data_IF_852789265464
#
_entry.id   IF_852789265464
#
_cell.length_a   1.000
_cell.length_b   1.000
_cell.length_c   1.000
_cell.angle_alpha   90.00
_cell.angle_beta   90.00
_cell.angle_gamma   90.00
#
_symmetry.space_group_name_H-M   'P 1'
#
loop_
_entity.id
_entity.type
_entity.pdbx_description
1 polymer ?
#
# COMPACT_ATOMS: atom_id res chain seq x y z
N UNK A 1 25.05 7.71 -46.54
CA UNK A 1 26.96 7.97 -46.44
C UNK A 1 27.17 7.62 -44.88
N UNK A 2 27.85 6.75 -44.69
CA UNK A 2 28.96 6.32 -44.03
C UNK A 2 28.18 5.34 -42.57
N UNK A 3 28.29 3.84 -42.98
CA UNK A 3 29.11 3.01 -42.35
C UNK A 3 30.57 3.15 -41.67
N UNK A 4 30.41 2.32 -40.52
CA UNK A 4 31.50 1.24 -40.27
C UNK A 4 31.25 1.09 -38.30
N UNK A 5 31.75 0.50 -37.72
CA UNK A 5 32.37 -0.79 -38.12
C UNK A 5 31.77 -1.90 -36.44
N UNK A 6 32.07 -2.88 -36.45
CA UNK A 6 32.15 -3.98 -35.81
C UNK A 6 33.38 -4.15 -34.95
N UNK A 7 33.62 -4.25 -34.17
CA UNK A 7 34.59 -5.78 -33.62
C UNK A 7 33.99 -6.65 -32.26
N UNK A 8 34.00 -7.49 -32.73
CA UNK A 8 33.90 -8.80 -31.98
C UNK A 8 35.41 -9.28 -31.19
N UNK A 9 35.30 -9.34 -30.32
CA UNK A 9 36.44 -10.34 -29.20
C UNK A 9 36.00 -11.45 -28.60
N UNK A 10 36.12 -12.54 -29.41
CA UNK A 10 36.23 -13.87 -28.94
C UNK A 10 37.65 -13.88 -28.14
N UNK A 11 37.77 -14.98 -26.91
CA UNK A 11 38.04 -15.41 -26.08
C UNK A 11 38.29 -16.77 -25.39
N UNK A 12 38.63 -17.95 -26.38
CA UNK A 12 38.23 -19.71 -25.80
C UNK A 12 39.00 -19.38 -24.27
N UNK A 13 38.01 -20.10 -23.84
CA UNK A 13 38.65 -20.44 -22.42
C UNK A 13 38.15 -22.07 -22.94
N UNK A 14 39.84 -22.48 -22.14
CA UNK A 14 40.18 -24.20 -22.76
C UNK A 14 39.14 -24.98 -21.07
N UNK A 15 38.28 -26.14 -21.58
CA UNK A 15 37.97 -26.93 -20.23
C UNK A 15 39.29 -27.91 -19.81
N UNK A 16 40.05 -27.69 -18.45
CA UNK A 16 40.35 -28.79 -17.85
C UNK A 16 39.56 -29.31 -16.74
N UNK A 17 39.07 -30.40 -16.79
CA UNK A 17 38.55 -30.93 -15.87
C UNK A 17 38.86 -31.77 -14.61
N UNK A 18 38.43 -31.36 -13.73
CA UNK A 18 39.39 -31.86 -11.88
C UNK A 18 38.95 -33.44 -12.04
N UNK A 19 39.47 -34.24 -11.54
CA UNK A 19 39.30 -35.55 -11.02
C UNK A 19 38.33 -35.56 -9.83
N UNK A 20 37.22 -36.06 -9.20
CA UNK A 20 36.97 -36.06 -8.12
C UNK A 20 36.99 -37.47 -7.59
N UNK A 21 37.82 -36.95 -6.70
CA UNK A 21 37.86 -38.21 -5.10
C UNK A 21 37.11 -38.11 -4.66
N UNK A 22 36.27 -39.45 -4.47
CA UNK A 22 35.35 -39.65 -3.02
C UNK A 22 35.64 -39.12 -1.81
N UNK A 23 35.18 -38.35 -1.48
CA UNK A 23 35.15 -37.94 0.28
C UNK A 23 33.50 -38.26 0.84
N UNK A 24 33.30 -39.41 1.70
CA UNK A 24 32.24 -39.35 2.39
C UNK A 24 32.16 -38.45 3.42
N UNK A 25 31.59 -37.18 2.90
CA UNK A 25 31.14 -35.75 3.42
C UNK A 25 29.60 -36.50 4.13
N UNK A 26 29.39 -36.59 5.52
CA UNK A 26 27.73 -37.00 5.88
C UNK A 26 27.29 -35.21 5.69
N UNK A 27 26.64 -35.50 5.15
CA UNK A 27 25.39 -34.49 4.83
C UNK A 27 24.45 -34.34 6.25
N UNK A 28 24.75 -33.45 6.99
CA UNK A 28 23.88 -33.27 8.32
C UNK A 28 22.65 -32.84 6.77
N UNK A 29 21.60 -33.45 6.60
CA UNK A 29 20.47 -32.86 6.53
C UNK A 29 20.08 -32.03 7.84
N UNK A 30 20.35 -30.55 7.58
CA UNK A 30 19.48 -29.60 8.68
C UNK A 30 18.09 -29.86 8.29
N UNK A 31 17.90 -30.26 9.14
CA UNK A 31 16.04 -30.42 9.36
C UNK A 31 15.69 -29.37 9.81
N UNK A 32 15.24 -28.70 8.77
CA UNK A 32 14.50 -26.94 8.81
C UNK A 32 12.91 -27.59 9.36
N UNK A 33 13.43 -27.66 10.88
CA UNK A 33 11.89 -27.33 11.66
C UNK A 33 10.65 -26.20 10.83
N UNK A 34 9.69 -26.57 10.29
CA UNK A 34 8.78 -25.52 10.34
C UNK A 34 8.54 -23.92 11.12
N UNK A 35 8.51 -23.28 11.23
CA UNK A 35 8.34 -22.30 12.07
C UNK A 35 7.41 -22.48 12.88
N UNK A 36 6.77 -21.55 14.33
CA UNK A 36 5.94 -22.21 15.02
C UNK A 36 4.58 -21.30 14.52
N UNK A 37 3.52 -22.12 14.77
CA UNK A 37 2.12 -21.46 14.54
C UNK A 37 2.19 -20.11 15.15
N UNK A 38 1.88 -19.24 14.03
CA UNK A 38 1.24 -17.75 14.58
C UNK A 38 0.11 -17.81 15.50
N UNK A 39 -0.30 -17.11 16.06
CA UNK A 39 -1.88 -16.62 16.81
C UNK A 39 -2.66 -16.62 15.47
N UNK A 40 -2.56 -15.64 14.94
CA UNK A 40 -3.35 -15.27 13.26
C UNK A 40 -3.44 -16.73 12.61
N UNK A 41 -2.50 -17.09 12.28
CA UNK A 41 -2.40 -18.48 12.04
C UNK A 41 -3.09 -19.62 12.41
N UNK A 42 -3.47 -19.89 13.53
CA UNK A 42 -4.22 -20.49 14.55
C UNK A 42 -5.69 -20.53 14.51
N UNK A 43 -6.15 -18.74 14.37
CA UNK A 43 -7.71 -18.34 13.99
C UNK A 43 -8.00 -18.70 12.43
N UNK A 44 -7.23 -18.75 11.66
CA UNK A 44 -6.92 -18.74 10.27
C UNK A 44 -7.61 -20.64 10.42
N UNK A 45 -6.83 -21.74 10.42
CA UNK A 45 -6.97 -22.88 10.38
C UNK A 45 -8.00 -23.27 11.05
N UNK A 46 -8.09 -22.78 12.29
CA UNK A 46 -9.56 -22.90 12.78
C UNK A 46 -10.67 -22.99 12.61
N UNK A 47 -10.70 -21.63 11.44
CA UNK A 47 -12.33 -21.16 10.79
C UNK A 47 -12.36 -21.85 9.89
N UNK A 48 -11.15 -22.41 8.71
CA UNK A 48 -10.72 -22.99 7.91
C UNK A 48 -11.55 -24.56 8.28
N UNK A 49 -11.01 -25.14 9.26
CA UNK A 49 -11.47 -26.23 9.78
C UNK A 49 -12.97 -26.69 10.40
N UNK A 50 -13.22 -25.51 10.57
CA UNK A 50 -15.15 -25.00 10.90
C UNK A 50 -16.02 -24.95 9.83
N UNK A 51 -15.38 -24.00 9.23
CA UNK A 51 -16.86 -23.40 8.14
C UNK A 51 -16.35 -23.68 6.70
N UNK A 52 -15.11 -24.18 6.40
CA UNK A 52 -14.75 -24.32 5.06
C UNK A 52 -13.59 -23.08 4.77
N UNK A 53 -12.65 -23.26 3.38
CA UNK A 53 -12.09 -22.26 2.74
C UNK A 53 -12.53 -20.66 3.14
N UNK A 54 -12.15 -19.60 3.36
CA UNK A 54 -12.41 -18.23 3.87
C UNK A 54 -12.06 -17.66 2.51
N UNK A 55 -12.81 -16.34 1.85
CA UNK A 55 -11.97 -15.51 1.70
C UNK A 55 -10.81 -14.68 1.71
N UNK A 56 -9.91 -14.60 0.73
CA UNK A 56 -8.85 -13.78 0.56
C UNK A 56 -8.73 -12.47 1.51
N UNK A 57 -9.68 -11.96 1.03
CA UNK A 57 -9.73 -10.35 1.64
C UNK A 57 -10.11 -10.49 3.42
N UNK A 58 -10.97 -11.79 3.81
CA UNK A 58 -10.92 -11.83 4.89
C UNK A 58 -9.49 -12.63 6.19
N UNK A 59 -8.77 -13.13 5.03
CA UNK A 59 -7.65 -13.52 5.38
C UNK A 59 -6.77 -12.02 5.49
N UNK A 60 -6.66 -11.56 4.44
CA UNK A 60 -5.69 -10.41 4.90
C UNK A 60 -6.24 -9.32 5.78
N UNK A 61 -7.68 -9.16 6.33
CA UNK A 61 -8.04 -8.46 7.39
C UNK A 61 -7.75 -8.98 8.57
N UNK A 62 -7.60 -10.23 9.04
CA UNK A 62 -7.24 -11.26 10.20
C UNK A 62 -5.82 -10.45 10.43
N UNK A 63 -5.30 -11.06 9.49
CA UNK A 63 -3.58 -10.88 9.30
C UNK A 63 -3.30 -9.26 9.76
N UNK A 64 -3.80 -8.33 9.22
CA UNK A 64 -3.20 -6.88 9.47
C UNK A 64 -4.13 -6.08 10.39
N UNK A 65 -5.16 -6.87 10.83
CA UNK A 65 -5.96 -5.84 11.63
C UNK A 65 -6.85 -6.73 12.56
N UNK A 66 -6.38 -7.77 13.60
CA UNK A 66 -6.87 -8.09 13.86
C UNK A 66 -6.48 -7.64 15.67
N UNK A 67 -7.62 -6.92 16.38
CA UNK A 67 -7.63 -5.99 17.39
C UNK A 67 -6.53 -6.55 17.90
N UNK A 68 -5.96 -7.47 18.18
CA UNK A 68 -4.60 -7.78 18.99
C UNK A 68 -3.37 -8.53 18.54
N UNK A 69 -3.74 -9.38 17.59
CA UNK A 69 -2.43 -10.00 17.12
C UNK A 69 -2.06 -9.70 15.70
N UNK A 70 -2.98 -8.37 15.23
CA UNK A 70 -2.79 -8.44 13.91
C UNK A 70 -1.73 -7.73 13.40
N UNK A 71 -0.81 -7.28 12.35
CA UNK A 71 0.63 -6.61 12.16
C UNK A 71 0.34 -5.69 12.57
N UNK A 72 -1.04 -4.52 12.43
CA UNK A 72 -0.71 -2.77 12.95
C UNK A 72 -1.18 -2.93 13.58
N UNK A 73 -1.49 -3.83 14.55
CA UNK A 73 -2.61 -3.57 15.71
C UNK A 73 -1.63 -4.00 17.04
N UNK A 74 -0.31 -4.83 16.73
CA UNK A 74 0.29 -5.51 17.54
C UNK A 74 1.28 -4.54 18.21
N UNK A 75 1.97 -4.47 19.48
CA UNK A 75 2.88 -3.30 19.69
C UNK A 75 4.22 -3.74 19.03
N UNK A 76 4.00 -5.12 19.31
CA UNK A 76 5.51 -5.99 18.91
C UNK A 76 6.31 -5.98 17.74
N UNK A 77 5.02 -5.43 16.62
CA UNK A 77 5.94 -5.59 15.48
C UNK A 77 6.20 -4.20 14.87
N UNK A 78 7.17 -4.50 14.58
CA UNK A 78 8.32 -3.30 14.15
C UNK A 78 7.64 -2.75 12.68
N UNK A 79 6.54 -1.96 12.58
CA UNK A 79 5.85 -1.79 11.39
C UNK A 79 6.76 -0.70 10.69
N UNK A 80 7.06 0.41 10.81
CA UNK A 80 7.86 1.44 10.11
C UNK A 80 9.26 1.68 11.10
N UNK A 81 9.84 2.04 9.67
CA UNK A 81 11.34 2.99 10.52
C UNK A 81 12.53 1.75 9.65
N UNK A 82 13.90 1.82 10.12
CA UNK A 82 15.14 1.47 9.79
C UNK A 82 14.79 -0.32 10.27
N UNK A 83 14.24 -0.37 10.98
CA UNK A 83 13.96 -1.95 12.04
C UNK A 83 12.44 -2.23 11.93
N UNK A 84 11.78 -1.94 10.90
CA UNK A 84 10.54 -1.99 10.30
C UNK A 84 10.61 -2.66 9.01
N UNK A 85 8.89 -3.73 8.68
CA UNK A 85 9.71 -3.92 7.71
C UNK A 85 9.31 -3.05 6.10
N UNK A 86 8.91 -1.97 6.31
CA UNK A 86 8.82 -0.52 5.62
C UNK A 86 9.44 0.61 6.07
N UNK A 87 10.03 1.04 5.46
CA UNK A 87 10.32 2.47 5.00
C UNK A 87 9.85 3.18 3.98
N UNK A 88 8.65 4.04 4.70
CA UNK A 88 7.74 4.77 3.80
C UNK A 88 8.75 6.19 3.01
N UNK A 89 8.06 6.70 1.89
CA UNK A 89 8.83 7.51 0.55
C UNK A 89 9.07 8.93 1.85
N UNK A 90 8.07 9.13 3.28
CA UNK A 90 8.67 10.33 3.52
C UNK A 90 10.17 9.72 4.71
N UNK A 91 10.31 8.30 5.23
CA UNK A 91 11.30 8.28 5.83
C UNK A 91 12.23 8.14 4.81
N UNK A 92 12.35 7.51 3.56
CA UNK A 92 13.39 7.32 2.59
C UNK A 92 14.37 8.68 2.47
N UNK A 93 13.24 9.43 2.12
CA UNK A 93 14.20 10.93 1.43
C UNK A 93 13.08 12.11 2.08
N UNK A 94 14.18 12.66 2.68
CA UNK A 94 13.59 14.26 2.83
C UNK A 94 13.18 14.99 1.49
N UNK A 95 13.65 14.23 0.41
CA UNK A 95 12.96 15.07 -0.96
C UNK A 95 11.86 14.44 -1.35
N UNK A 96 10.84 13.76 -0.56
CA UNK A 96 9.36 13.30 -1.02
C UNK A 96 8.77 14.37 -0.11
N UNK A 97 9.44 15.12 1.40
CA UNK A 97 9.07 16.05 2.04
C UNK A 97 9.74 17.32 1.66
N UNK A 98 11.20 17.52 1.28
CA UNK A 98 11.91 18.54 0.97
C UNK A 98 12.87 18.60 0.01
N UNK A 99 13.44 20.05 -0.64
CA UNK A 99 13.73 20.11 -1.35
C UNK A 99 15.10 20.75 -1.05
N UNK A 100 16.44 19.83 -1.35
CA UNK A 100 17.74 20.62 -0.33
C UNK A 100 17.95 21.84 -0.56
N UNK A 101 17.94 22.49 -2.04
CA UNK A 101 17.92 23.48 -2.53
C UNK A 101 17.10 24.96 -1.47
N UNK A 102 16.36 24.30 -0.61
CA UNK A 102 15.42 25.73 0.39
C UNK A 102 15.70 24.85 1.52
N UNK A 103 16.28 25.50 2.87
CA UNK A 103 15.89 24.72 4.14
C UNK A 103 14.56 24.71 4.52
N UNK A 104 14.03 23.81 4.27
CA UNK A 104 12.66 23.36 4.94
C UNK A 104 11.26 23.33 3.95
N UNK A 105 11.53 23.39 2.78
CA UNK A 105 10.02 23.47 1.78
C UNK A 105 10.02 22.14 1.43
N UNK A 106 8.73 21.44 1.73
CA UNK A 106 8.39 19.69 1.40
C UNK A 106 7.37 20.08 -0.02
N UNK A 107 7.57 19.14 -0.91
CA UNK A 107 7.02 19.35 -2.00
C UNK A 107 5.27 18.94 -2.16
N UNK A 108 5.27 18.17 -1.42
CA UNK A 108 3.83 18.06 -1.28
C UNK A 108 2.99 19.37 -0.57
N UNK A 109 3.50 19.52 0.23
CA UNK A 109 3.12 20.57 0.84
C UNK A 109 2.75 21.92 0.01
N UNK A 110 4.05 21.82 -1.32
CA UNK A 110 3.75 22.95 -1.97
C UNK A 110 2.41 22.53 -3.19
N UNK A 111 2.59 21.18 -3.26
CA UNK A 111 1.58 21.24 -4.46
C UNK A 111 0.22 21.57 -3.62
N UNK A 112 -0.07 21.78 -2.40
CA UNK A 112 -0.96 21.73 -1.46
C UNK A 112 -1.64 23.22 -2.17
N UNK A 113 -0.31 24.10 -1.03
CA UNK A 113 -0.20 24.99 -1.55
C UNK A 113 -0.57 26.26 -2.69
N UNK A 114 0.03 25.49 -4.11
CA UNK A 114 -0.55 25.51 -5.40
C UNK A 114 -1.85 25.37 -5.63
N UNK A 115 -2.94 24.36 -5.35
CA UNK A 115 -3.55 23.84 -5.10
C UNK A 115 -4.73 25.16 -4.53
N UNK A 116 -4.42 25.28 -3.03
CA UNK A 116 -4.82 26.67 -2.46
C UNK A 116 -5.09 27.74 -3.18
N UNK A 117 -3.82 28.58 -3.70
CA UNK A 117 -3.76 29.27 -4.54
C UNK A 117 -4.94 29.86 -5.93
N UNK A 118 -4.63 28.33 -6.32
CA UNK A 118 -5.22 27.98 -8.11
C UNK A 118 -6.76 27.90 -7.36
N UNK A 119 -7.36 27.67 -6.14
CA UNK A 119 -8.83 28.03 -5.68
C UNK A 119 -9.17 29.51 -5.40
N UNK A 120 -8.31 30.60 -5.60
CA UNK A 120 -8.55 31.08 -4.73
C UNK A 120 -8.00 31.50 -3.32
N UNK A 121 -7.17 30.96 -3.02
CA UNK A 121 -7.00 31.27 -1.64
C UNK A 121 -8.08 31.57 -0.65
N UNK A 122 -8.96 30.51 -0.20
CA UNK A 122 -9.99 30.42 0.29
C UNK A 122 -9.80 30.98 1.97
N UNK A 123 -10.59 31.61 2.40
CA UNK A 123 -9.85 31.75 3.96
C UNK A 123 -10.16 30.79 5.31
N UNK A 124 -10.98 29.69 4.96
CA UNK A 124 -10.72 28.39 5.51
C UNK A 124 -10.48 27.16 4.59
N UNK A 125 -9.65 26.51 5.22
CA UNK A 125 -9.28 25.13 4.44
C UNK A 125 -9.21 23.92 5.88
N UNK A 126 -9.51 22.98 5.02
CA UNK A 126 -9.20 21.35 6.12
C UNK A 126 -8.35 20.52 5.60
N UNK A 127 -7.16 19.79 6.03
CA UNK A 127 -6.32 18.87 5.92
C UNK A 127 -6.99 17.56 6.66
N UNK A 128 -7.04 16.87 5.13
CA UNK A 128 -7.68 15.52 6.01
C UNK A 128 -6.20 14.01 5.26
N UNK A 129 -5.66 13.67 5.97
CA UNK A 129 -4.45 12.40 5.72
C UNK A 129 -5.55 10.96 6.26
N UNK A 130 -5.58 10.37 5.34
CA UNK A 130 -5.97 8.85 5.20
C UNK A 130 -4.84 7.79 5.46
N UNK A 131 -4.69 7.08 6.88
CA UNK A 131 -3.74 6.67 7.16
C UNK A 131 -2.42 7.18 7.06
N UNK A 132 -2.02 7.81 8.24
CA UNK A 132 -1.20 9.20 8.03
C UNK A 132 0.38 8.32 9.06
N UNK A 133 0.74 6.85 8.98
CA UNK A 133 1.10 6.35 9.51
C UNK A 133 1.77 7.16 10.95
N UNK A 134 3.34 7.62 10.98
CA UNK A 134 3.91 7.95 11.82
C UNK A 134 3.58 9.40 12.40
N UNK A 135 2.57 10.29 11.35
CA UNK A 135 2.68 11.49 11.40
C UNK A 135 3.55 12.30 10.37
N UNK A 136 4.28 11.72 9.71
CA UNK A 136 5.49 12.21 9.55
C UNK A 136 5.28 13.46 8.43
N UNK A 137 4.35 13.12 7.56
CA UNK A 137 4.19 13.77 6.20
C UNK A 137 3.60 15.49 6.69
N UNK A 138 2.06 14.81 7.50
CA UNK A 138 1.31 15.78 8.02
C UNK A 138 2.54 16.93 8.46
N UNK A 139 3.26 16.61 9.61
CA UNK A 139 3.85 17.45 10.69
C UNK A 139 4.98 18.49 9.48
N UNK A 140 5.12 17.79 8.09
CA UNK A 140 6.23 18.56 7.30
C UNK A 140 5.15 19.83 6.71
N UNK A 141 3.76 18.75 6.09
CA UNK A 141 3.21 19.99 5.69
C UNK A 141 2.45 21.34 6.63
N UNK A 142 2.46 20.69 7.75
CA UNK A 142 2.20 22.13 8.65
C UNK A 142 3.47 22.70 9.00
N UNK A 143 4.29 22.51 9.05
CA UNK A 143 5.61 23.22 8.79
C UNK A 143 5.55 24.41 7.54
N UNK A 144 5.05 23.75 6.70
CA UNK A 144 4.94 25.03 5.83
C UNK A 144 3.94 25.91 5.76
N UNK A 145 3.05 25.22 5.67
CA UNK A 145 1.58 25.36 6.22
C UNK A 145 1.35 26.88 7.07
N UNK A 146 2.31 27.25 8.09
CA UNK A 146 2.48 27.53 8.95
C UNK A 146 3.12 28.83 8.27
N UNK A 147 3.85 28.46 7.67
CA UNK A 147 4.48 30.17 7.09
C UNK A 147 3.53 30.51 6.11
N UNK A 148 2.95 30.02 5.12
CA UNK A 148 2.00 30.71 4.06
C UNK A 148 0.51 30.94 3.79
N UNK A 149 -0.07 29.97 4.70
CA UNK A 149 -1.70 29.79 4.77
C UNK A 149 -1.90 29.83 6.48
N UNK A 150 -0.82 29.94 7.41
CA UNK A 150 -1.45 30.06 8.57
C UNK A 150 -2.91 30.52 9.02
N UNK A 151 -3.49 31.46 8.61
CA UNK A 151 -4.69 31.88 8.83
C UNK A 151 -5.55 31.43 8.69
N UNK A 152 -5.29 30.56 7.24
CA UNK A 152 -6.37 30.07 6.69
C UNK A 152 -6.73 28.26 6.75
N UNK A 153 -5.81 27.87 7.46
CA UNK A 153 -5.91 26.53 8.29
C UNK A 153 -6.85 26.34 9.37
N UNK A 154 -7.81 25.51 9.10
CA UNK A 154 -8.88 25.72 10.55
C UNK A 154 -8.81 23.96 11.12
N UNK A 155 -8.44 22.98 10.33
CA UNK A 155 -8.80 21.84 10.78
C UNK A 155 -7.75 20.84 9.97
N UNK A 156 -7.28 19.96 11.37
CA UNK A 156 -6.43 18.66 10.01
C UNK A 156 -7.39 17.20 10.84
N UNK A 157 -7.66 16.75 10.23
CA UNK A 157 -8.21 15.52 10.10
C UNK A 157 -7.31 14.14 10.39
N UNK A 158 -7.25 13.38 10.72
CA UNK A 158 -6.00 12.33 10.79
C UNK A 158 -7.12 10.68 11.12
N UNK A 159 -6.98 9.89 9.28
CA UNK A 159 -7.96 9.12 9.61
C UNK A 159 -7.28 7.66 10.00
N UNK A 160 -7.32 7.20 10.92
CA UNK A 160 -6.26 6.03 12.09
C UNK A 160 -7.20 5.29 13.06
N UNK A 161 -6.83 3.98 12.85
CA UNK A 161 -7.72 3.12 13.67
C UNK A 161 -6.40 2.24 14.80
N UNK A 162 -5.37 2.47 14.54
CA UNK A 162 -4.27 2.10 15.74
C UNK A 162 -4.31 2.95 16.52
N UNK A 163 -4.38 2.81 18.30
CA UNK A 163 -4.11 3.33 18.77
C UNK A 163 -2.29 4.12 19.53
N UNK A 164 -1.93 2.94 18.88
CA UNK A 164 -0.58 3.02 19.51
C UNK A 164 0.49 4.24 18.10
N UNK A 165 -0.26 3.66 16.69
CA UNK A 165 -0.13 4.87 16.13
C UNK A 165 -0.50 6.52 16.04
N UNK A 166 -1.69 6.29 16.69
CA UNK A 166 -2.50 7.34 16.81
C UNK A 166 -1.38 8.66 17.48
N UNK A 167 -0.87 7.72 19.25
CA UNK A 167 0.06 8.03 19.92
C UNK A 167 1.40 8.92 19.55
N UNK A 168 2.17 7.76 18.50
CA UNK A 168 3.20 8.70 17.69
C UNK A 168 3.01 9.96 16.86
N UNK A 169 1.54 9.71 16.36
CA UNK A 169 1.26 10.78 15.41
C UNK A 169 0.98 12.30 16.59
N UNK A 170 0.28 11.84 17.32
CA UNK A 170 0.33 13.05 18.49
C UNK A 170 1.54 13.82 18.73
N UNK A 171 2.52 12.63 18.85
CA UNK A 171 4.12 13.06 19.86
C UNK A 171 4.34 13.60 18.92
N UNK A 172 4.32 13.56 17.10
CA UNK A 172 5.01 14.05 16.38
C UNK A 172 4.26 15.91 16.12
N UNK A 173 2.88 15.47 16.12
CA UNK A 173 1.86 16.79 15.87
C UNK A 173 1.45 17.83 16.80
N UNK A 174 1.82 17.50 18.21
CA UNK A 174 2.00 18.37 19.61
C UNK A 174 2.59 19.47 19.42
N UNK A 175 3.80 19.75 18.66
CA UNK A 175 4.59 20.95 18.62
C UNK A 175 3.72 21.92 17.77
N UNK A 176 2.81 21.82 16.67
CA UNK A 176 2.46 22.39 16.34
C UNK A 176 1.17 23.38 16.97
N UNK A 177 0.07 22.18 17.70
CA UNK A 177 -0.74 22.80 18.14
C UNK A 177 -0.68 23.99 19.54
N UNK A 178 0.88 23.75 19.89
CA UNK A 178 1.30 24.21 21.59
C UNK A 178 1.85 26.10 20.98
N UNK A 179 2.73 25.95 19.67
CA UNK A 179 3.45 26.67 19.57
C UNK A 179 2.39 28.33 19.44
N UNK A 180 2.93 29.44 19.52
CA UNK A 180 2.63 31.04 18.96
C UNK A 180 1.14 30.95 18.61
N UNK A 181 0.13 30.81 19.56
CA UNK A 181 -1.50 31.28 19.28
C UNK A 181 -1.80 30.71 18.08
N UNK A 182 -1.39 29.64 16.79
CA UNK A 182 -1.55 28.49 16.27
C UNK A 182 -1.92 27.56 16.49
N UNK A 183 -3.46 26.93 16.43
CA UNK A 183 -4.42 25.59 17.16
C UNK A 183 -5.36 25.20 15.90
N UNK A 184 -4.09 24.85 15.08
CA UNK A 184 -5.13 24.15 13.82
C UNK A 184 -5.64 22.99 14.90
N UNK A 185 -7.04 22.65 14.80
CA UNK A 185 -7.62 22.04 15.57
C UNK A 185 -7.22 20.26 14.82
N UNK A 186 -6.60 19.35 15.62
CA UNK A 186 -6.69 17.93 15.72
C UNK A 186 -7.37 17.03 15.83
N UNK A 187 -7.82 16.47 14.95
CA UNK A 187 -9.28 15.48 15.30
C UNK A 187 -8.28 14.54 14.61
N UNK A 188 -8.59 13.09 15.36
CA UNK A 188 -8.16 11.56 15.21
C UNK A 188 -9.65 10.76 14.87
N UNK A 189 -10.21 10.30 13.66
CA UNK A 189 -11.40 9.65 13.27
C UNK A 189 -10.74 8.00 13.40
N UNK A 190 -11.76 7.58 14.13
CA UNK A 190 -11.82 6.33 13.68
C UNK A 190 -12.76 5.75 12.93
N UNK A 191 -12.22 5.37 11.83
CA UNK A 191 -13.18 5.14 10.92
C UNK A 191 -12.43 3.43 10.55
N UNK A 192 -12.90 2.14 10.77
CA UNK A 192 -12.95 0.75 10.27
C UNK A 192 -13.66 0.44 9.10
N UNK A 193 -13.25 1.34 8.35
CA UNK A 193 -13.26 1.13 6.61
C UNK A 193 -12.32 0.56 6.31
N UNK A 194 -12.05 -0.87 6.46
CA UNK A 194 -10.86 -1.91 6.30
C UNK A 194 -11.18 -2.01 4.37
N UNK A 195 -10.30 -1.53 3.97
CA UNK A 195 -9.99 -2.09 2.47
C UNK A 195 -9.30 -3.60 2.21
N UNK A 196 -10.39 -4.51 1.97
CA UNK A 196 -10.46 -5.59 1.56
C UNK A 196 -10.33 -5.87 0.42
N UNK A 197 -9.44 -6.27 -0.13
CA UNK A 197 -8.62 -7.05 -1.44
C UNK A 197 -9.11 -8.08 -2.31
N UNK A 198 -10.42 -8.49 -2.73
CA UNK A 198 -10.40 -9.86 -2.78
C UNK A 198 -9.88 -10.29 -4.66
N UNK A 199 -9.47 -11.56 -4.54
CA UNK A 199 -9.03 -12.33 -5.67
C UNK A 199 -9.64 -13.05 -5.91
N UNK A 200 -9.69 -12.75 -7.93
CA UNK A 200 -11.10 -13.63 -8.14
C UNK A 200 -10.36 -14.40 -9.62
N UNK A 201 -10.81 -15.30 -10.64
CA UNK A 201 -10.23 -16.15 -11.68
C UNK A 201 -11.42 -16.45 -12.83
N UNK A 202 -11.47 -15.65 -13.80
CA UNK A 202 -12.70 -15.81 -14.50
C UNK A 202 -12.29 -17.25 -15.51
N UNK A 203 -13.45 -17.66 -14.48
CA UNK A 203 -13.53 -19.20 -15.50
C UNK A 203 -14.84 -19.22 -16.50
N UNK A 204 -15.40 -20.45 -17.36
CA UNK A 204 -15.97 -20.43 -18.45
C UNK A 204 -17.59 -20.03 -17.91
N UNK A 205 -17.94 -20.14 -16.75
CA UNK A 205 -18.96 -19.68 -16.00
C UNK A 205 -19.12 -18.59 -15.68
N UNK A 206 -17.84 -17.58 -15.50
CA UNK A 206 -17.90 -16.31 -14.64
C UNK A 206 -16.73 -16.22 -13.77
N UNK A 207 -16.86 -15.20 -12.96
CA UNK A 207 -15.84 -15.23 -11.74
C UNK A 207 -16.24 -15.68 -10.74
N UNK A 208 -14.92 -16.35 -10.35
CA UNK A 208 -14.75 -17.63 -9.40
C UNK A 208 -13.88 -16.86 -8.17
N UNK A 209 -14.17 -16.65 -6.95
CA UNK A 209 -13.47 -16.44 -6.17
C UNK A 209 -11.97 -17.47 -5.71
N UNK A 210 -11.26 -16.56 -5.60
CA UNK A 210 -9.97 -17.33 -5.02
C UNK A 210 -9.90 -17.05 -3.54
N UNK A 211 -9.66 -18.15 -2.75
CA UNK A 211 -9.99 -18.32 -1.71
C UNK A 211 -8.72 -18.63 -0.45
N UNK A 212 -8.57 -19.32 0.57
CA UNK A 212 -7.37 -19.30 1.59
C UNK A 212 -7.99 -20.85 2.19
N UNK A 213 -7.45 -21.90 2.19
CA UNK A 213 -7.36 -23.17 2.39
C UNK A 213 -5.99 -23.61 3.30
N UNK A 214 -6.67 -24.67 4.07
CA UNK A 214 -5.33 -25.49 4.57
C UNK A 214 -4.76 -26.47 3.94
N UNK A 215 -3.76 -26.69 4.18
CA UNK A 215 -2.88 -28.03 3.24
C UNK A 215 -3.40 -28.85 3.90
N UNK A 216 -4.19 -30.41 3.30
CA UNK A 216 -4.41 -31.75 3.86
C UNK A 216 -3.37 -31.76 4.74
N UNK A 217 -4.03 -32.61 5.60
CA UNK A 217 -2.95 -33.36 6.61
C UNK A 217 -2.31 -34.33 5.99
N UNK A 218 -2.98 -35.26 4.81
CA UNK A 218 -1.99 -36.12 3.56
C UNK A 218 -1.03 -36.06 3.52
N UNK A 219 -0.45 -34.73 2.97
CA UNK A 219 0.41 -34.17 2.45
C UNK A 219 1.55 -33.64 3.78
N UNK A 220 2.23 -34.50 4.58
CA UNK A 220 3.57 -34.17 5.15
C UNK A 220 3.58 -33.29 6.50
N UNK A 221 3.60 -33.75 7.46
CA UNK A 221 3.18 -33.20 8.88
C UNK A 221 4.18 -31.88 9.04
N UNK A 222 5.61 -31.81 7.98
CA UNK A 222 6.26 -30.76 7.75
C UNK A 222 6.29 -29.80 6.67
N UNK A 223 4.47 -29.58 5.95
CA UNK A 223 4.73 -28.71 4.60
C UNK A 223 5.03 -27.36 5.16
N UNK A 224 5.44 -26.50 4.73
CA UNK A 224 5.66 -24.70 5.12
C UNK A 224 5.48 -24.20 3.87
N UNK A 225 4.56 -23.31 3.83
CA UNK A 225 3.69 -22.51 4.40
C UNK A 225 2.11 -23.70 4.38
N UNK A 226 1.89 -23.76 5.56
CA UNK A 226 0.46 -24.40 6.07
C UNK A 226 -0.97 -23.66 5.59
N UNK A 227 -0.60 -23.04 4.44
CA UNK A 227 -1.97 -22.46 3.37
C UNK A 227 -1.71 -22.60 2.24
N UNK A 228 -3.13 -22.21 1.48
CA UNK A 228 -3.39 -22.52 0.09
C UNK A 228 -4.01 -22.02 -0.72
N UNK A 229 -3.96 -21.23 -1.56
CA UNK A 229 -5.31 -20.76 -2.56
C UNK A 229 -5.48 -21.87 -2.80
N UNK A 230 -7.47 -21.78 -2.95
CA UNK A 230 -8.13 -22.87 -3.95
C UNK A 230 -9.33 -21.93 -4.35
N UNK A 231 -9.59 -22.33 -5.44
CA UNK A 231 -10.56 -21.39 -6.14
C UNK A 231 -12.14 -22.65 -6.08
N UNK A 232 -12.95 -21.17 -5.54
CA UNK A 232 -15.02 -21.49 -5.36
C UNK A 232 -15.00 -22.92 -6.49
N UNK A 233 -15.74 -23.32 -5.96
CA UNK A 233 -15.94 -24.57 -7.18
C UNK A 233 -17.35 -24.09 -8.07
N UNK A 234 -18.02 -23.07 -7.99
CA UNK A 234 -18.87 -21.96 -8.25
C UNK A 234 -18.77 -20.70 -8.20
N UNK A 235 -19.15 -19.74 -9.01
CA UNK A 235 -19.07 -18.09 -8.78
C UNK A 235 -19.96 -17.65 -7.78
N UNK A 236 -19.68 -16.87 -7.35
CA UNK A 236 -20.15 -16.80 -5.51
C UNK A 236 -20.56 -15.36 -5.77
N UNK A 237 -21.39 -15.30 -5.12
CA UNK A 237 -22.65 -13.47 -5.45
C UNK A 237 -21.46 -12.51 -4.95
N UNK A 238 -20.25 -12.12 -4.49
CA UNK A 238 -19.32 -11.27 -4.49
C UNK A 238 -18.54 -11.63 -5.39
N UNK A 239 -18.39 -12.78 -6.27
CA UNK A 239 -17.35 -12.63 -7.83
C UNK A 239 -18.03 -12.33 -8.56
N UNK A 240 -19.28 -12.61 -8.73
CA UNK A 240 -20.05 -12.15 -9.73
C UNK A 240 -20.10 -10.67 -9.42
N UNK A 241 -20.66 -9.88 -8.80
CA UNK A 241 -20.80 -8.71 -7.81
C UNK A 241 -19.59 -8.09 -8.71
N UNK A 242 -18.40 -8.33 -8.27
CA UNK A 242 -17.18 -7.41 -8.09
C UNK A 242 -16.39 -7.54 -9.78
N UNK A 243 -16.42 -9.21 -9.88
CA UNK A 243 -16.36 -9.21 -11.25
C UNK A 243 -16.91 -8.50 -12.60
N UNK A 244 -18.16 -7.66 -12.16
CA UNK A 244 -19.17 -6.85 -13.27
C UNK A 244 -18.76 -5.71 -12.79
N UNK A 245 -18.10 -5.09 -11.49
CA UNK A 245 -18.20 -4.10 -10.99
C UNK A 245 -18.03 -2.65 -11.90
N UNK A 246 -16.49 -3.18 -13.22
CA UNK A 246 -16.17 -2.35 -14.37
C UNK A 246 -16.37 -2.75 -15.47
N UNK A 247 -16.74 -2.23 -16.47
CA UNK A 247 -16.83 -2.63 -17.81
C UNK A 247 -15.33 -3.33 -18.35
N UNK A 248 -14.47 -2.73 -17.80
CA UNK A 248 -12.86 -3.04 -17.95
C UNK A 248 -12.40 -4.27 -17.32
N UNK A 249 -13.42 -5.31 -16.77
CA UNK A 249 -13.79 -5.97 -15.98
C UNK A 249 -13.81 -7.36 -16.88
N UNK A 250 -15.10 -7.05 -17.47
CA UNK A 250 -15.75 -8.19 -18.10
C UNK A 250 -15.24 -7.92 -19.57
N UNK A 251 -14.21 -7.59 -20.11
CA UNK A 251 -13.25 -7.61 -20.94
C UNK A 251 -12.42 -8.59 -20.96
N UNK A 252 -12.21 -9.34 -19.62
CA UNK A 252 -10.72 -9.65 -19.19
C UNK A 252 -11.17 -10.96 -19.90
N UNK A 253 -10.19 -11.79 -20.55
CA UNK A 253 -10.40 -13.70 -21.02
C UNK A 253 -10.40 -14.19 -20.29
N UNK A 254 -11.05 -15.36 -20.63
CA UNK A 254 -11.01 -16.47 -19.34
C UNK A 254 -9.79 -17.17 -18.94
N UNK A 255 -9.28 -17.31 -17.83
CA UNK A 255 -8.13 -17.75 -17.56
C UNK A 255 -7.71 -16.06 -16.48
N UNK A 256 -8.19 -15.08 -16.82
CA UNK A 256 -7.63 -13.74 -16.22
C UNK A 256 -8.19 -13.52 -14.54
N UNK A 257 -6.98 -13.00 -13.96
CA UNK A 257 -6.64 -12.96 -11.83
C UNK A 257 -7.56 -11.31 -12.19
N UNK A 258 -8.53 -11.10 -10.94
CA UNK A 258 -8.77 -10.05 -10.68
C UNK A 258 -8.57 -9.88 -9.02
N UNK A 259 -7.66 -8.76 -9.18
CA UNK A 259 -7.66 -7.76 -7.73
C UNK A 259 -8.60 -7.34 -7.42
N UNK A 260 -9.78 -7.05 -6.61
CA UNK A 260 -10.65 -6.29 -6.36
C UNK A 260 -11.04 -5.71 -5.04
N UNK A 261 -11.26 -4.32 -5.07
CA UNK A 261 -11.62 -3.92 -3.36
C UNK A 261 -12.91 -2.96 -3.84
N UNK A 262 -13.93 -3.56 -3.43
CA UNK A 262 -15.28 -2.47 -3.10
C UNK A 262 -14.98 -1.51 -2.21
N UNK A 263 -14.24 -2.00 -1.00
CA UNK A 263 -13.79 -0.73 -0.37
C UNK A 263 -13.29 0.44 -0.48
N UNK A 264 -12.38 0.39 -1.62
CA UNK A 264 -11.64 1.24 -2.46
C UNK A 264 -12.45 2.25 -2.97
N UNK A 265 -13.48 1.07 -4.05
CA UNK A 265 -14.15 1.88 -4.68
C UNK A 265 -15.23 2.71 -4.09
N UNK A 266 -15.64 2.48 -2.79
CA UNK A 266 -16.66 2.95 -2.08
C UNK A 266 -16.22 4.49 -0.98
N UNK A 267 -14.64 4.38 -1.03
CA UNK A 267 -13.86 5.24 -0.25
C UNK A 267 -13.46 6.21 -1.32
N UNK A 268 -13.01 5.96 -2.63
CA UNK A 268 -12.54 6.86 -3.48
C UNK A 268 -14.53 7.63 -3.91
N UNK A 269 -15.15 7.08 -3.91
CA UNK A 269 -16.68 7.86 -4.35
C UNK A 269 -16.62 8.77 -2.81
N UNK A 270 -16.63 8.24 -2.08
CA UNK A 270 -17.11 9.63 -0.68
C UNK A 270 -16.32 10.73 -0.64
N UNK A 271 -14.61 10.31 -1.55
CA UNK A 271 -13.92 11.40 -1.31
C UNK A 271 -14.26 12.34 -2.36
N UNK A 272 -14.42 11.60 -3.54
CA UNK A 272 -15.15 12.81 -4.69
C UNK A 272 -16.52 13.66 -4.20
N UNK A 273 -17.53 12.77 -3.59
CA UNK A 273 -18.58 13.76 -3.12
C UNK A 273 -17.85 14.93 -1.69
N UNK A 274 -16.84 14.68 -1.20
CA UNK A 274 -16.60 15.79 -0.42
C UNK A 274 -15.55 16.24 -0.76
N UNK A 275 -14.84 16.29 -1.88
CA UNK A 275 -14.21 17.18 -3.11
C UNK A 275 -15.30 17.76 -4.20
N UNK A 276 -16.61 17.47 -4.35
CA UNK A 276 -17.33 18.40 -5.76
C UNK A 276 -17.57 19.36 -4.94
N UNK A 277 -17.69 20.22 -3.86
CA UNK A 277 -18.21 21.75 -3.01
C UNK A 277 -16.80 22.52 -4.02
N UNK A 278 -15.34 21.68 -3.78
CA UNK A 278 -14.12 22.70 -3.98
C UNK A 278 -13.25 21.91 -2.76
N UNK A 279 -11.69 21.32 -3.67
CA UNK A 279 -11.19 20.94 -2.56
C UNK A 279 -10.43 19.84 -3.80
N UNK A 280 -8.98 19.68 -3.77
CA UNK A 280 -7.97 18.51 -4.28
C UNK A 280 -7.52 17.39 -3.30
N UNK A 281 -7.14 16.32 -4.14
CA UNK A 281 -6.98 15.38 -3.30
C UNK A 281 -5.65 14.72 -4.28
N UNK A 282 -4.73 13.90 -3.41
CA UNK A 282 -3.88 13.26 -3.49
C UNK A 282 -3.79 11.90 -3.05
N UNK A 283 -3.65 11.09 -3.97
CA UNK A 283 -3.65 9.33 -3.52
C UNK A 283 -2.15 9.17 -3.89
N UNK A 284 -1.50 8.48 -3.44
CA UNK A 284 0.08 7.76 -3.45
C UNK A 284 -0.19 6.60 -3.26
N UNK A 285 -0.12 5.46 -4.07
CA UNK A 285 -0.12 4.21 -3.48
C UNK A 285 1.10 3.05 -4.91
N UNK A 286 1.30 2.56 -4.37
CA UNK A 286 1.80 1.47 -5.71
C UNK A 286 0.97 0.44 -6.08
N UNK A 287 0.82 1.08 -7.85
CA UNK A 287 -0.28 0.50 -8.59
C UNK A 287 -0.28 1.09 -10.11
N UNK A 288 -1.36 0.89 -10.84
CA UNK A 288 -0.97 1.47 -12.05
C UNK A 288 -2.70 1.72 -12.55
N UNK A 289 -2.67 1.98 -13.98
CA UNK A 289 -3.99 2.24 -14.46
C UNK A 289 -4.95 0.90 -15.19
N UNK A 290 -4.30 -0.14 -15.09
CA UNK A 290 -4.83 -1.49 -15.15
C UNK A 290 -5.31 -2.41 -13.97
N UNK A 291 -6.43 -3.20 -14.00
CA UNK A 291 -6.66 -4.56 -13.36
C UNK A 291 -5.55 -5.06 -13.18
N UNK A 292 -5.34 -5.65 -11.69
CA UNK A 292 -3.93 -6.17 -11.42
C UNK A 292 -4.85 -7.68 -11.38
N UNK A 293 -4.01 -8.79 -11.24
CA UNK A 293 -4.65 -10.34 -10.73
C UNK A 293 -3.14 -10.87 -9.73
N UNK A 294 -1.99 -10.39 -10.20
CA UNK A 294 -1.33 -11.06 -9.20
C UNK A 294 -0.14 -10.78 -8.61
N UNK A 295 -0.22 -9.61 -7.99
CA UNK A 295 0.11 -8.65 -7.38
C UNK A 295 0.25 -8.44 -5.77
N UNK A 296 -0.42 -9.28 -5.20
CA UNK A 296 -0.53 -9.49 -4.06
C UNK A 296 0.91 -10.33 -3.16
N UNK A 297 1.27 -9.80 -2.13
CA UNK A 297 2.74 -10.16 -1.59
C UNK A 297 2.78 -9.80 -0.51
N UNK A 298 3.71 -10.08 0.33
CA UNK A 298 3.69 -10.17 1.68
C UNK A 298 5.39 -9.51 1.79
N UNK A 299 5.79 -8.66 3.04
CA UNK A 299 7.02 -8.23 3.26
C UNK A 299 7.13 -8.47 4.88
N UNK A 300 8.70 -8.55 5.00
CA UNK A 300 9.44 -9.21 6.37
C UNK A 300 10.56 -8.50 6.25
N UNK A 301 10.85 -8.01 6.98
CA UNK A 301 12.40 -7.61 6.77
C UNK A 301 12.89 -6.90 5.35
N UNK A 302 12.31 -6.02 5.33
CA UNK A 302 12.22 -5.23 3.65
C UNK A 302 12.32 -6.20 2.64
N UNK A 303 12.18 -7.66 2.74
CA UNK A 303 12.32 -8.65 2.04
C UNK A 303 10.85 -9.14 1.18
N UNK A 304 10.37 -9.74 -0.08
CA UNK A 304 9.09 -10.04 -0.39
C UNK A 304 9.10 -11.41 0.26
N UNK A 305 8.41 -11.87 0.72
CA UNK A 305 7.87 -13.20 1.41
C UNK A 305 6.40 -14.03 0.77
N UNK A 306 6.54 -14.97 0.76
CA UNK A 306 4.93 -16.16 1.11
C UNK A 306 4.01 -15.26 1.70
N UNK A 307 2.54 -15.48 0.95
CA UNK A 307 1.59 -14.36 1.29
C UNK A 307 0.87 -15.35 2.99
N UNK A 308 1.55 -16.50 2.93
CA UNK A 308 1.30 -17.52 4.08
C UNK A 308 2.27 -17.63 5.00
N UNK A 309 3.05 -16.85 4.30
CA UNK A 309 4.13 -16.83 5.49
C UNK A 309 3.97 -15.88 6.76
N UNK A 310 3.68 -16.54 8.34
CA UNK A 310 3.80 -16.02 9.63
C UNK A 310 2.58 -15.15 9.47
N UNK A 311 1.64 -15.45 9.26
CA UNK A 311 -0.05 -14.92 9.63
C UNK A 311 0.02 -13.68 10.24
N UNK A 312 0.16 -12.59 10.00
CA UNK A 312 -0.30 -11.62 11.23
C UNK A 312 1.45 -10.64 11.62
N UNK A 313 2.46 -11.34 11.41
CA UNK A 313 3.88 -11.04 11.39
C UNK A 313 3.99 -10.22 10.13
N UNK A 314 3.77 -10.24 8.89
CA UNK A 314 3.95 -9.76 7.69
C UNK A 314 3.15 -8.83 7.30
N UNK A 315 3.43 -8.01 6.52
CA UNK A 315 2.51 -6.90 6.10
C UNK A 315 2.18 -7.61 4.71
N UNK A 316 0.92 -7.52 4.25
CA UNK A 316 0.15 -8.08 3.10
C UNK A 316 0.26 -6.54 2.11
N UNK A 317 0.64 -6.94 1.18
CA UNK A 317 -0.24 -5.79 0.05
C UNK A 317 -0.51 -5.83 -0.91
N UNK A 318 -1.12 -5.33 -1.95
CA UNK A 318 -1.86 -5.43 -3.45
C UNK A 318 -1.53 -4.13 -4.11
N UNK A 319 -1.23 -4.33 -5.53
CA UNK A 319 -1.13 -3.32 -6.27
C UNK A 319 -2.66 -2.32 -6.00
N UNK A 320 -2.67 -1.08 -6.22
CA UNK A 320 -4.36 -0.03 -6.49
C UNK A 320 -4.42 -0.26 -8.52
N UNK A 321 -5.31 -0.30 -8.78
CA UNK A 321 -6.05 -0.16 -9.84
C UNK A 321 -6.52 1.15 -9.74
N UNK A 322 -5.76 2.13 -10.17
CA UNK A 322 -6.11 3.64 -10.53
C UNK A 322 -7.49 4.06 -11.31
N UNK A 323 -7.11 2.63 -12.67
CA UNK A 323 -8.70 3.41 -13.16
C UNK A 323 -9.59 2.73 -12.49
N UNK A 324 -9.95 1.84 -11.70
CA UNK A 324 -11.21 1.72 -11.14
C UNK A 324 -11.45 2.99 -9.74
N UNK A 325 -10.39 3.18 -9.44
CA UNK A 325 -10.47 4.46 -8.37
C UNK A 325 -10.78 5.82 -8.79
N UNK A 326 -10.19 6.26 -10.42
CA UNK A 326 -11.05 7.07 -11.09
C UNK A 326 -12.38 6.67 -11.77
N UNK A 327 -12.46 5.67 -12.16
CA UNK A 327 -14.40 5.39 -12.74
C UNK A 327 -15.83 5.51 -11.22
N UNK A 328 -14.98 5.50 -9.81
CA UNK A 328 -15.84 5.78 -8.54
C UNK A 328 -15.86 7.50 -8.74
N UNK A 329 -15.13 7.63 -8.75
CA UNK A 329 -15.12 9.64 -9.07
C UNK A 329 -15.53 10.35 -10.25
N UNK A 330 -15.69 9.56 -11.73
CA UNK A 330 -15.32 10.17 -12.62
C UNK A 330 -16.61 11.46 -12.85
N UNK A 331 -18.10 10.63 -12.19
CA UNK A 331 -19.21 11.86 -12.33
C UNK A 331 -19.53 12.80 -11.30
N UNK A 332 -18.03 13.11 -10.40
CA UNK A 332 -18.31 13.85 -9.52
C UNK A 332 -17.02 15.03 -9.49
N UNK A 333 -15.53 14.40 -9.58
CA UNK A 333 -14.87 15.43 -10.11
C UNK A 333 -13.52 15.17 -11.00
N UNK A 334 -13.07 16.25 -11.67
CA UNK A 334 -11.91 15.42 -12.20
C UNK A 334 -10.73 14.88 -12.15
N UNK A 335 -10.46 14.06 -12.27
CA UNK A 335 -9.18 12.91 -11.99
C UNK A 335 -8.33 12.93 -12.98
N UNK A 336 -7.06 12.80 -12.40
CA UNK A 336 -5.41 13.34 -13.40
C UNK A 336 -4.48 11.77 -12.91
N UNK A 337 -3.97 11.69 -13.96
CA UNK A 337 -2.50 10.86 -13.49
C UNK A 337 -3.57 9.14 -14.23
N UNK A 338 -2.98 8.06 -13.18
CA UNK A 338 -1.68 7.64 -12.47
C UNK A 338 -0.68 8.62 -13.13
N UNK A 339 0.50 9.23 -12.19
CA UNK A 339 1.44 9.56 -12.98
C UNK A 339 3.14 8.96 -12.13
N UNK A 340 4.20 8.28 -12.54
CA UNK A 340 5.48 8.50 -11.25
C UNK A 340 5.52 8.97 -10.54
N UNK A 341 6.24 8.36 -9.57
CA UNK A 341 6.40 9.25 -7.92
C UNK A 341 7.56 10.24 -8.79
N UNK A 342 8.66 9.80 -9.37
CA UNK A 342 9.88 10.53 -9.71
C UNK A 342 9.37 12.21 -10.32
N UNK A 343 7.75 11.60 -11.69
CA UNK A 343 7.59 12.95 -12.44
C UNK A 343 6.73 13.55 -11.73
N UNK A 344 6.31 13.23 -10.52
CA UNK A 344 5.32 14.08 -9.59
C UNK A 344 6.52 14.79 -9.05
N UNK A 345 7.66 14.39 -7.99
CA UNK A 345 8.80 15.10 -7.49
C UNK A 345 9.24 16.13 -8.40
N UNK A 346 9.62 15.72 -10.23
CA UNK A 346 10.55 16.60 -11.00
C UNK A 346 9.57 18.00 -11.06
N UNK A 347 7.85 17.85 -11.29
CA UNK A 347 7.71 18.70 -11.54
C UNK A 347 6.95 19.72 -10.66
N UNK A 348 7.29 19.30 -9.23
CA UNK A 348 7.07 19.86 -7.98
C UNK A 348 8.47 20.93 -7.86
N UNK A 349 9.47 20.14 -8.10
CA UNK A 349 10.87 21.27 -7.76
C UNK A 349 11.14 22.51 -9.03
N UNK A 350 9.86 22.18 -10.28
CA UNK A 350 9.65 23.60 -10.91
C UNK A 350 9.25 24.65 -10.70
N UNK A 351 8.08 23.93 -10.55
CA UNK A 351 7.21 25.31 -9.39
C UNK A 351 7.49 25.60 -8.40
N UNK A 352 8.19 25.03 -7.25
CA UNK A 352 9.13 25.54 -6.16
C UNK A 352 10.14 26.56 -7.01
N UNK A 353 11.00 26.32 -7.87
CA UNK A 353 11.88 27.29 -8.40
C UNK A 353 10.89 28.28 -8.49
N UNK A 354 9.85 28.60 -9.25
CA UNK A 354 9.17 29.73 -9.64
C UNK A 354 8.80 30.74 -8.08
N UNK A 355 7.79 30.14 -7.39
CA UNK A 355 7.70 29.99 -6.04
C UNK A 355 8.48 31.48 -5.45
N UNK A 356 9.94 30.40 -5.83
CA UNK A 356 11.09 31.32 -5.56
C UNK A 356 11.28 32.70 -5.81
N UNK A 357 11.13 32.97 -6.89
CA UNK A 357 10.81 34.34 -7.63
C UNK A 357 10.05 35.15 -7.30
N UNK A 358 8.81 35.56 -6.77
CA UNK A 358 7.95 35.97 -6.57
C UNK A 358 7.27 35.97 -4.76
N UNK A 359 8.49 35.45 -4.12
CA UNK A 359 8.39 35.91 -2.58
C UNK A 359 9.58 36.43 -2.70
#
# INVERSE_FOLDING_TARGET
MLRQSRKIFGTSFSRRSPSFTHSNACFFRNVSTSPPVTKIEKIVLDHIKAVGPMPFGSYMNLCLSHPIDGYYMNPANAVFGKRGDFITSPEISQVFGEVRAAPNMKLVAIWLLSQWQNAGSPPSIRLVELGPGRGTLMADILRVVQQFAKSALKRVHLVETSLSMRALQNDSLLPFSQKSGWDPRLEWIDRRNRILVRMLERGKQGWHEIMVDSIPDSIEELAYPRLRRVLSPNPTAASTLLGRSSLRFDQLPEGSRLEVSAASFRIARKVGELLSPGGCALVVDYGGDSPFGDSFRAFKDHQIVDVFDRPGECDLTANVDFGYIKEAMGDLVPTYGPLPQSQFLKSERRISGKLRSVL
#
